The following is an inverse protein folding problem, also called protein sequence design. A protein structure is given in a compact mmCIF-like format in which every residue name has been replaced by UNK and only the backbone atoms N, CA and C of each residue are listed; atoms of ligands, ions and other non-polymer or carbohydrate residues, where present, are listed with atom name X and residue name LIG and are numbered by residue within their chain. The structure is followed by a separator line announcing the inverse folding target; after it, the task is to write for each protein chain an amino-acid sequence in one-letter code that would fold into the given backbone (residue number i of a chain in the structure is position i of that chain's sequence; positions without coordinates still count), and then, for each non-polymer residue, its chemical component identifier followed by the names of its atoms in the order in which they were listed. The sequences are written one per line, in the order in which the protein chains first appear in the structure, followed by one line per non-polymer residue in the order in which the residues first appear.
data_IF_836529567096
#
_entry.id   IF_836529567096
#
_cell.length_a   1.000
_cell.length_b   1.000
_cell.length_c   1.000
_cell.angle_alpha   90.00
_cell.angle_beta   90.00
_cell.angle_gamma   90.00
#
_symmetry.space_group_name_H-M   'P 1'
#
loop_
_entity.id
_entity.type
_entity.pdbx_description
1 polymer ?
#
# COMPACT_ATOMS: atom_id res chain seq x y z
N UNK A 1 -7.78 -12.10 31.12
CA UNK A 1 -6.88 -11.96 32.39
C UNK A 1 -6.11 -10.49 31.59
N UNK A 2 -5.83 -9.81 32.82
CA UNK A 2 -4.52 -8.56 32.77
C UNK A 2 -3.28 -8.77 33.37
N UNK A 3 -2.54 -8.34 32.77
CA UNK A 3 -1.01 -7.89 33.05
C UNK A 3 -0.99 -6.53 32.96
N UNK A 4 0.18 -6.05 33.69
CA UNK A 4 -0.03 -4.40 33.99
C UNK A 4 1.82 -4.40 34.64
N UNK A 5 2.35 -3.90 33.11
CA UNK A 5 4.31 -3.85 33.61
C UNK A 5 3.87 -2.04 33.58
N UNK A 6 4.82 -2.01 34.32
CA UNK A 6 5.17 -0.37 34.77
C UNK A 6 6.88 -0.16 34.95
N UNK A 7 6.97 0.66 34.12
CA UNK A 7 9.02 0.82 34.32
C UNK A 7 9.19 1.46 35.70
N UNK A 8 10.04 0.83 36.63
CA UNK A 8 10.87 1.27 37.30
C UNK A 8 11.44 2.65 37.26
N UNK A 9 11.38 3.42 38.54
CA UNK A 9 11.82 4.68 38.56
C UNK A 9 10.72 6.08 37.68
N UNK A 10 9.84 5.60 37.11
CA UNK A 10 8.96 6.66 36.23
C UNK A 10 9.81 7.23 34.71
N UNK A 11 10.90 6.53 34.44
CA UNK A 11 11.16 6.76 33.53
C UNK A 11 10.31 5.88 32.14
N UNK A 12 9.73 6.09 31.09
CA UNK A 12 9.23 5.59 30.19
C UNK A 12 10.53 4.83 29.51
N UNK A 13 10.56 2.96 29.80
CA UNK A 13 11.29 2.51 28.78
C UNK A 13 10.57 2.41 27.25
N UNK A 14 11.50 2.53 26.51
CA UNK A 14 11.63 2.37 24.91
C UNK A 14 11.47 1.28 24.28
N UNK A 15 11.57 0.11 25.04
CA UNK A 15 10.84 -1.32 25.00
C UNK A 15 10.58 -1.67 25.99
N UNK A 16 9.67 -2.53 26.17
CA UNK A 16 8.97 -3.73 26.84
C UNK A 16 9.33 -5.21 25.90
N UNK A 17 9.93 -5.98 26.99
CA UNK A 17 9.70 -7.50 26.85
C UNK A 17 8.58 -8.08 27.59
N UNK A 18 7.71 -8.71 27.45
CA UNK A 18 7.12 -9.76 28.59
C UNK A 18 7.12 -10.98 28.37
N UNK A 19 7.56 -11.59 29.12
CA UNK A 19 7.59 -13.45 29.06
C UNK A 19 6.23 -14.02 30.08
N UNK A 20 5.38 -14.84 28.68
CA UNK A 20 4.31 -15.36 29.83
C UNK A 20 4.75 -17.16 29.59
N UNK A 21 4.88 -17.18 30.41
CA UNK A 21 4.58 -19.20 30.44
C UNK A 21 3.44 -19.74 29.37
N UNK A 22 4.35 -20.73 28.56
CA UNK A 22 3.37 -21.26 27.61
C UNK A 22 1.97 -22.29 28.18
N UNK A 23 2.02 -22.89 29.27
CA UNK A 23 0.78 -23.15 30.66
C UNK A 23 0.06 -22.22 30.60
N UNK A 24 -0.08 -21.08 30.82
CA UNK A 24 -0.62 -19.80 31.56
C UNK A 24 -1.53 -19.67 29.86
N UNK A 25 -0.47 -19.44 28.51
CA UNK A 25 -1.59 -19.17 27.51
C UNK A 25 -2.29 -20.24 27.01
N UNK A 26 -2.16 -21.00 27.58
CA UNK A 26 -2.85 -22.76 27.01
C UNK A 26 -4.18 -22.53 27.63
N UNK A 27 -3.66 -22.42 29.31
CA UNK A 27 -5.17 -22.11 30.42
C UNK A 27 -5.79 -21.15 29.69
N UNK A 28 -5.33 -20.17 29.37
CA UNK A 28 -6.17 -18.67 28.87
C UNK A 28 -7.25 -19.18 27.85
N UNK A 29 -6.30 -19.66 27.13
CA UNK A 29 -7.29 -20.15 25.07
C UNK A 29 -8.33 -21.45 25.56
N UNK A 30 -7.94 -21.98 26.29
CA UNK A 30 -8.88 -23.27 26.53
C UNK A 30 -9.71 -23.01 27.62
N UNK A 31 -9.56 -22.38 28.82
CA UNK A 31 -10.08 -22.39 29.98
C UNK A 31 -11.52 -21.34 30.02
N UNK A 32 -11.15 -20.00 29.32
CA UNK A 32 -12.00 -18.83 28.83
C UNK A 32 -12.03 -18.27 28.10
N UNK A 33 -13.04 -17.74 27.18
CA UNK A 33 -13.66 -17.09 26.42
C UNK A 33 -13.10 -15.53 26.53
N UNK A 34 -11.69 -15.37 27.38
CA UNK A 34 -11.01 -13.98 27.91
C UNK A 34 -10.25 -13.86 27.18
N UNK A 35 -10.08 -12.25 26.76
CA UNK A 35 -9.06 -11.90 26.04
C UNK A 35 -7.43 -11.62 26.78
N UNK A 36 -6.46 -11.79 26.83
CA UNK A 36 -5.33 -11.09 27.31
C UNK A 36 -5.17 -10.10 27.57
N UNK A 37 -5.41 -8.93 28.46
CA UNK A 37 -4.83 -7.55 28.40
C UNK A 37 -3.50 -7.57 28.91
N UNK A 38 -2.89 -6.97 28.03
CA UNK A 38 -1.38 -6.66 28.81
C UNK A 38 -1.20 -4.71 28.75
N UNK A 39 -1.18 -4.02 29.56
CA UNK A 39 -0.99 -2.60 29.97
C UNK A 39 0.32 -2.27 29.92
N UNK A 40 0.70 -1.30 29.69
CA UNK A 40 1.99 -1.14 29.68
C UNK A 40 2.71 0.93 29.46
N UNK A 41 3.37 1.12 29.90
CA UNK A 41 3.42 2.55 29.55
C UNK A 41 3.60 3.33 28.27
N UNK A 42 4.21 2.41 27.41
CA UNK A 42 3.68 2.57 25.73
C UNK A 42 2.44 2.43 25.62
N UNK A 43 1.32 1.48 25.63
CA UNK A 43 0.31 0.94 25.69
C UNK A 43 -0.18 -0.03 25.74
N UNK A 44 -1.42 -0.29 25.48
CA UNK A 44 -2.25 -1.40 25.52
C UNK A 44 -2.37 -2.70 24.40
N UNK A 45 -2.36 -3.83 24.98
CA UNK A 45 -2.64 -4.54 23.35
C UNK A 45 -3.27 -5.76 24.61
N UNK A 46 -4.45 -6.33 23.59
CA UNK A 46 -5.44 -7.12 23.68
C UNK A 46 -5.40 -7.83 22.84
N UNK A 47 -5.27 -9.25 22.94
CA UNK A 47 -5.13 -10.51 22.34
C UNK A 47 -6.29 -11.39 22.42
N UNK A 48 -7.01 -11.65 21.05
CA UNK A 48 -8.19 -12.60 21.77
C UNK A 48 -7.85 -14.13 21.62
N UNK A 49 -8.76 -14.89 21.92
CA UNK A 49 -8.44 -16.12 22.43
C UNK A 49 -8.01 -16.66 21.47
N UNK A 50 -8.41 -16.67 20.00
CA UNK A 50 -7.81 -17.41 18.75
C UNK A 50 -6.13 -16.96 18.89
N UNK A 51 -5.98 -15.67 18.88
CA UNK A 51 -4.62 -15.26 18.69
C UNK A 51 -3.67 -15.98 19.97
N UNK A 52 -4.15 -16.15 20.99
CA UNK A 52 -3.88 -17.04 22.29
C UNK A 52 -3.30 -18.43 21.51
N UNK A 53 -4.15 -19.24 21.30
CA UNK A 53 -4.70 -20.51 20.30
C UNK A 53 -2.93 -20.51 19.47
N UNK A 54 -2.97 -19.75 18.44
CA UNK A 54 -2.06 -19.53 17.79
C UNK A 54 -0.53 -19.01 18.29
N UNK A 55 -0.44 -18.53 19.17
CA UNK A 55 0.63 -18.85 19.77
C UNK A 55 0.73 -19.85 20.49
N UNK A 56 -0.04 -20.58 21.34
CA UNK A 56 0.47 -21.65 22.19
C UNK A 56 0.83 -22.53 21.18
N UNK A 57 0.33 -22.91 20.22
CA UNK A 57 0.18 -24.04 19.29
C UNK A 57 1.46 -23.80 18.11
N UNK A 58 2.17 -22.57 18.26
CA UNK A 58 3.41 -22.36 17.95
C UNK A 58 4.52 -22.52 18.79
N UNK A 59 4.45 -22.46 19.89
CA UNK A 59 5.38 -22.87 21.05
C UNK A 59 5.85 -23.87 20.90
N UNK A 60 7.18 -24.05 20.93
CA UNK A 60 8.05 -25.71 21.29
C UNK A 60 8.84 -25.23 22.09
N UNK A 61 8.79 -23.77 22.99
CA UNK A 61 9.73 -23.90 24.00
C UNK A 61 8.60 -23.70 25.58
N UNK A 62 8.90 -23.22 26.39
CA UNK A 62 8.00 -23.04 27.56
C UNK A 62 7.51 -21.35 27.65
N UNK A 63 7.73 -20.39 26.89
CA UNK A 63 7.45 -19.44 26.83
C UNK A 63 7.29 -18.68 25.69
N UNK A 64 6.29 -17.86 25.94
CA UNK A 64 5.58 -16.92 24.70
C UNK A 64 6.42 -15.27 25.09
N UNK A 65 7.07 -14.47 24.24
CA UNK A 65 7.63 -13.45 24.39
C UNK A 65 6.88 -12.31 23.52
N UNK A 66 6.14 -11.19 24.47
CA UNK A 66 5.62 -9.93 23.61
C UNK A 66 6.69 -8.69 23.82
N UNK A 67 6.91 -8.32 22.97
CA UNK A 67 7.71 -7.35 22.45
C UNK A 67 7.02 -6.11 22.16
N UNK A 68 7.10 -4.81 22.75
CA UNK A 68 6.11 -3.56 22.20
C UNK A 68 7.70 -2.60 22.53
N UNK A 69 8.08 -2.08 21.48
CA UNK A 69 9.19 -0.90 21.15
C UNK A 69 8.17 0.18 20.91
N UNK A 70 9.00 1.18 21.41
CA UNK A 70 8.45 2.73 20.66
C UNK A 70 9.68 3.31 20.15
N UNK A 71 9.67 4.24 19.06
CA UNK A 71 10.59 4.50 18.62
C UNK A 71 11.68 4.06 17.81
N UNK A 72 11.13 2.58 17.35
CA UNK A 72 12.17 1.36 16.71
C UNK A 72 12.67 2.05 15.51
N UNK A 73 14.15 1.20 15.29
CA UNK A 73 14.98 1.74 14.51
C UNK A 73 14.14 0.97 13.13
N UNK A 74 13.52 1.60 11.91
CA UNK A 74 13.12 1.45 10.94
C UNK A 74 14.75 0.78 9.85
N UNK A 75 13.55 -0.58 9.66
CA UNK A 75 14.73 -0.78 8.31
C UNK A 75 14.74 -0.16 7.11
N UNK A 76 15.83 -0.38 6.57
CA UNK A 76 16.41 0.51 5.18
C UNK A 76 15.19 1.05 4.33
N UNK A 77 14.37 -0.37 3.93
CA UNK A 77 13.22 -0.29 3.06
C UNK A 77 12.18 0.78 3.64
N UNK A 78 11.96 1.03 5.16
CA UNK A 78 11.10 1.79 5.88
C UNK A 78 12.00 3.08 6.01
N UNK A 79 12.85 3.59 5.80
CA UNK A 79 13.48 4.97 5.88
C UNK A 79 12.42 5.92 5.15
N UNK A 80 12.10 5.47 3.85
CA UNK A 80 11.26 6.65 3.27
C UNK A 80 10.20 6.96 3.98
N UNK A 81 9.58 6.25 4.82
CA UNK A 81 8.80 6.97 5.79
C UNK A 81 9.13 8.35 6.69
N UNK A 82 9.86 7.84 7.49
CA UNK A 82 10.65 8.83 7.90
C UNK A 82 11.06 9.88 7.45
N UNK A 83 11.62 9.97 6.11
CA UNK A 83 11.57 11.64 5.54
C UNK A 83 10.53 12.29 5.45
N UNK A 84 9.23 11.62 5.27
CA UNK A 84 7.90 12.81 5.44
C UNK A 84 7.54 12.86 6.95
N UNK A 85 7.57 12.00 7.25
CA UNK A 85 7.13 11.84 9.30
C UNK A 85 7.89 13.10 9.55
N UNK A 86 9.30 12.32 9.91
CA UNK A 86 10.32 13.31 10.83
C UNK A 86 9.72 12.79 12.02
N UNK A 87 10.47 13.68 12.83
CA UNK A 87 10.22 13.36 14.34
C UNK A 87 8.59 13.91 14.69
N UNK A 88 7.46 13.91 13.59
CA UNK A 88 6.19 14.20 14.03
C UNK A 88 5.66 12.97 14.20
N UNK A 89 6.15 12.35 13.90
CA UNK A 89 5.10 11.07 13.88
C UNK A 89 5.84 10.05 15.02
N UNK A 90 4.40 8.99 15.34
CA UNK A 90 5.36 8.38 16.39
C UNK A 90 5.55 7.50 16.18
N UNK A 91 6.53 6.02 16.23
CA UNK A 91 6.30 4.44 16.00
C UNK A 91 6.83 3.45 16.70
N UNK A 92 6.03 2.43 16.63
CA UNK A 92 5.70 1.24 17.24
C UNK A 92 6.02 0.20 16.84
N UNK A 93 6.10 -0.34 17.33
CA UNK A 93 7.03 -1.93 16.96
C UNK A 93 6.42 -3.15 18.22
N UNK A 94 5.43 -3.99 17.85
CA UNK A 94 4.73 -5.07 17.88
C UNK A 94 5.28 -6.31 17.35
N UNK A 95 5.74 -7.08 18.30
CA UNK A 95 6.23 -8.61 17.88
C UNK A 95 5.85 -9.79 18.61
N UNK A 96 5.94 -10.96 18.41
CA UNK A 96 5.36 -12.13 19.64
C UNK A 96 6.63 -13.14 19.09
N UNK A 97 7.64 -13.46 19.81
CA UNK A 97 8.74 -13.97 19.70
C UNK A 97 8.42 -15.64 20.36
N UNK A 98 8.22 -16.64 19.97
CA UNK A 98 8.09 -18.05 20.08
C UNK A 98 9.04 -18.77 19.67
N UNK A 99 9.94 -19.57 20.57
CA UNK A 99 11.20 -20.32 20.25
C UNK A 99 12.20 -20.24 19.50
N UNK A 100 12.38 -18.76 19.70
CA UNK A 100 13.60 -17.94 18.53
C UNK A 100 12.89 -17.22 17.40
N UNK A 101 11.32 -17.64 17.22
CA UNK A 101 11.31 -17.01 15.88
C UNK A 101 10.19 -16.00 15.84
N UNK A 102 10.01 -14.79 14.96
CA UNK A 102 8.80 -13.92 14.73
C UNK A 102 7.31 -14.63 14.95
N UNK A 103 6.31 -14.22 15.12
CA UNK A 103 4.99 -14.56 14.61
C UNK A 103 4.26 -13.59 13.59
N UNK A 104 4.06 -13.80 13.06
CA UNK A 104 3.40 -12.58 11.94
C UNK A 104 2.05 -12.91 11.91
N UNK A 105 1.47 -14.04 11.85
CA UNK A 105 0.42 -14.25 11.67
C UNK A 105 -0.65 -14.50 12.61
N UNK A 106 -1.97 -14.39 12.96
CA UNK A 106 -2.50 -14.61 14.08
C UNK A 106 -3.19 -16.22 13.51
N UNK A 107 -3.43 -16.18 12.33
CA UNK A 107 -4.24 -17.80 11.56
C UNK A 107 -5.80 -17.34 12.13
N UNK A 108 -5.93 -15.80 11.53
CA UNK A 108 -7.89 -15.68 12.49
C UNK A 108 -7.86 -15.26 13.59
N UNK A 109 -6.85 -14.79 14.56
CA UNK A 109 -6.90 -14.02 15.86
C UNK A 109 -6.66 -12.46 15.23
N UNK A 110 -6.76 -12.07 16.67
CA UNK A 110 -6.42 -10.14 16.28
C UNK A 110 -6.04 -9.93 17.56
N UNK A 111 -5.62 -8.91 17.22
CA UNK A 111 -5.19 -7.98 18.63
C UNK A 111 -5.30 -6.46 18.18
N UNK A 112 -6.38 -6.29 19.56
CA UNK A 112 -6.79 -4.62 19.88
C UNK A 112 -5.93 -4.25 20.39
N UNK A 113 -5.44 -2.98 20.25
CA UNK A 113 -3.86 -1.69 20.39
C UNK A 113 -4.75 -0.52 20.47
N UNK A 114 -4.43 -0.08 21.58
CA UNK A 114 -4.62 1.23 22.18
C UNK A 114 -2.98 1.69 22.24
N UNK A 115 -3.09 3.16 21.57
CA UNK A 115 -1.81 3.77 22.08
C UNK A 115 -2.28 5.30 22.25
N UNK A 116 -1.39 5.67 23.62
CA UNK A 116 -1.14 7.26 23.84
C UNK A 116 -1.10 7.62 22.71
N UNK A 117 -1.64 9.11 21.95
CA UNK A 117 -1.06 10.03 21.09
C UNK A 117 -0.76 10.91 21.36
N UNK A 118 0.90 11.02 21.04
CA UNK A 118 1.85 11.82 21.56
C UNK A 118 1.45 13.39 21.55
N UNK A 119 1.98 13.76 22.79
CA UNK A 119 1.53 15.08 22.98
C UNK A 119 1.91 16.33 21.54
N UNK A 120 3.08 16.00 20.39
CA UNK A 120 3.26 16.99 19.85
C UNK A 120 2.17 16.87 18.47
N UNK A 121 1.04 15.49 18.45
CA UNK A 121 -0.17 15.28 17.72
C UNK A 121 -0.95 15.70 18.35
N UNK A 122 -1.44 16.36 19.36
CA UNK A 122 -2.63 16.83 20.33
C UNK A 122 -3.23 17.85 19.31
N UNK A 123 -4.70 17.84 19.09
CA UNK A 123 -5.29 18.58 18.10
C UNK A 123 -5.28 18.89 16.71
N UNK A 124 -4.67 17.59 15.94
CA UNK A 124 -4.05 17.14 14.52
C UNK A 124 -5.54 16.20 14.40
N UNK A 125 -5.65 16.32 13.20
CA UNK A 125 -6.46 14.72 12.92
C UNK A 125 -5.33 13.86 12.39
N UNK A 126 -5.38 12.43 13.03
CA UNK A 126 -4.10 11.83 13.53
C UNK A 126 -5.18 10.82 12.59
N UNK A 127 -3.99 9.30 12.21
CA UNK A 127 -3.99 8.07 11.65
C UNK A 127 -2.95 7.24 12.11
N UNK A 128 -3.46 5.92 11.88
CA UNK A 128 -2.76 4.84 12.21
C UNK A 128 -2.01 4.51 10.83
N UNK A 129 -1.05 4.31 10.26
CA UNK A 129 -0.43 3.63 9.62
C UNK A 129 0.26 2.29 9.66
N UNK A 130 0.22 1.14 9.03
CA UNK A 130 0.89 0.11 9.23
C UNK A 130 2.10 0.20 7.98
N UNK A 131 3.56 0.07 8.68
CA UNK A 131 4.42 -0.21 7.87
C UNK A 131 4.99 -1.71 7.65
N UNK A 132 5.10 -2.44 6.71
CA UNK A 132 5.61 -3.63 6.28
C UNK A 132 7.31 -3.42 5.68
N UNK A 133 7.60 -4.60 5.93
CA UNK A 133 9.22 -4.73 5.89
C UNK A 133 9.44 -4.27 4.47
N UNK A 134 8.77 -3.74 3.49
CA UNK A 134 9.70 -3.44 2.17
C UNK A 134 9.32 -1.83 2.18
N UNK A 135 8.79 -0.97 3.64
CA UNK A 135 8.49 0.16 3.38
C UNK A 135 6.98 0.61 2.94
N UNK A 136 6.02 -0.53 2.62
CA UNK A 136 5.02 -0.09 2.13
C UNK A 136 3.96 0.18 3.04
N UNK A 137 3.28 1.39 2.95
CA UNK A 137 2.39 1.69 4.25
C UNK A 137 0.90 1.86 3.73
N UNK A 138 0.24 1.44 4.37
CA UNK A 138 -1.57 1.45 4.04
C UNK A 138 -2.10 2.00 5.98
N UNK A 139 -3.09 2.75 5.48
CA UNK A 139 -4.03 3.22 6.64
C UNK A 139 -5.11 3.03 7.05
N UNK A 140 -4.78 2.20 8.59
CA UNK A 140 -5.75 1.16 9.32
C UNK A 140 -6.90 1.93 9.56
N UNK A 141 -8.08 1.05 9.77
CA UNK A 141 -9.04 1.46 10.77
C UNK A 141 -8.89 1.74 11.88
N UNK A 142 -9.65 2.85 12.64
CA UNK A 142 -9.15 3.17 13.87
C UNK A 142 -10.03 3.89 14.66
N UNK A 143 -10.26 4.23 15.68
CA UNK A 143 -11.04 5.23 16.49
C UNK A 143 -9.97 5.85 17.51
N UNK A 144 -10.35 7.33 17.58
CA UNK A 144 -9.43 8.36 18.57
C UNK A 144 -10.48 8.89 19.58
N UNK A 145 -10.00 8.56 20.80
CA UNK A 145 -11.35 8.47 21.54
C UNK A 145 -9.95 9.75 22.70
N UNK A 146 -10.69 10.48 23.67
CA UNK A 146 -10.46 11.49 24.60
C UNK A 146 -10.41 10.89 25.86
N UNK A 147 -9.85 10.05 27.26
CA UNK A 147 -10.08 9.74 28.37
C UNK A 147 -9.29 10.56 29.27
N UNK A 148 -10.26 11.48 29.54
CA UNK A 148 -9.88 12.15 30.72
C UNK A 148 -8.47 13.96 29.91
N UNK A 149 -7.40 13.65 30.28
CA UNK A 149 -6.20 14.54 29.20
C UNK A 149 -5.82 13.76 28.62
N UNK A 150 -6.11 12.33 28.26
CA UNK A 150 -5.16 12.30 27.46
C UNK A 150 -6.06 11.94 26.06
N UNK A 151 -5.29 11.67 24.74
CA UNK A 151 -6.17 10.98 23.84
C UNK A 151 -5.95 10.24 23.16
N UNK A 152 -6.37 9.26 23.06
CA UNK A 152 -6.03 7.67 22.44
C UNK A 152 -6.61 7.25 20.75
N UNK A 153 -5.53 6.47 20.51
CA UNK A 153 -5.95 6.05 19.17
C UNK A 153 -6.39 4.61 19.37
N UNK A 154 -7.17 3.89 18.59
CA UNK A 154 -7.29 2.59 18.77
C UNK A 154 -7.31 1.88 17.20
N UNK A 155 -7.18 0.69 17.37
CA UNK A 155 -7.12 -0.48 16.53
C UNK A 155 -6.83 -1.54 16.40
N UNK A 156 -7.27 -2.48 15.19
CA UNK A 156 -7.37 -4.08 15.49
C UNK A 156 -6.35 -4.47 14.04
N UNK A 157 -5.05 -5.46 14.61
CA UNK A 157 -4.99 -6.44 13.67
C UNK A 157 -4.96 -7.75 13.51
N UNK A 158 -4.79 -8.23 12.52
CA UNK A 158 -3.91 -9.81 12.20
C UNK A 158 -2.81 -10.11 12.51
N UNK A 159 -1.95 -9.32 12.91
CA UNK A 159 -0.60 -9.40 12.48
C UNK A 159 0.45 -8.62 13.55
N UNK A 160 1.14 -9.16 14.08
CA UNK A 160 2.21 -7.74 14.62
C UNK A 160 3.23 -7.21 13.58
N UNK A 161 3.66 -5.94 13.38
CA UNK A 161 4.35 -5.65 12.44
C UNK A 161 4.60 -4.13 12.99
N UNK A 162 5.10 -3.22 12.55
CA UNK A 162 5.58 -2.06 12.56
C UNK A 162 4.41 -0.68 12.55
N UNK A 163 4.16 0.11 13.63
CA UNK A 163 2.74 0.97 13.30
C UNK A 163 3.39 2.31 13.25
N UNK A 164 2.60 3.03 12.98
CA UNK A 164 2.84 4.36 13.54
C UNK A 164 1.49 5.70 13.79
N UNK A 165 1.55 6.20 14.39
CA UNK A 165 0.64 7.43 14.68
C UNK A 165 1.28 8.88 14.45
N UNK A 166 0.25 9.30 12.71
CA UNK A 166 0.47 10.44 12.21
C UNK A 166 -0.27 11.32 12.41
N UNK A 167 0.22 12.18 11.94
CA UNK A 167 -1.20 13.55 10.82
C UNK A 167 -1.31 12.53 9.37
N UNK A 168 -2.74 13.34 9.55
CA UNK A 168 -3.48 12.35 8.22
C UNK A 168 -2.97 12.81 6.69
N UNK A 169 -2.43 14.27 6.87
CA UNK A 169 -2.03 14.93 5.54
C UNK A 169 -0.70 14.47 5.46
N UNK A 170 0.31 13.68 6.42
CA UNK A 170 1.81 13.33 6.66
C UNK A 170 1.42 11.49 5.56
N UNK A 171 0.43 10.78 6.55
CA UNK A 171 0.08 9.99 5.85
C UNK A 171 -0.35 9.32 4.23
N UNK A 172 -1.32 10.80 3.84
CA UNK A 172 -1.54 10.65 2.41
C UNK A 172 -0.80 11.32 1.54
N UNK A 173 0.37 11.92 2.06
CA UNK A 173 1.64 12.27 0.88
C UNK A 173 2.67 10.68 0.66
N UNK A 174 2.76 10.25 2.07
CA UNK A 174 3.34 8.70 1.83
C UNK A 174 2.67 7.97 0.88
N UNK A 175 1.67 7.75 1.13
CA UNK A 175 0.63 6.78 0.20
C UNK A 175 0.84 7.36 -1.56
N UNK A 176 0.44 8.24 -1.28
CA UNK A 176 0.35 9.08 -2.55
C UNK A 176 1.96 9.00 -3.28
N UNK A 177 3.09 9.31 -2.60
CA UNK A 177 4.11 8.76 -3.32
C UNK A 177 4.78 7.65 -3.63
N UNK A 178 4.17 6.23 -2.69
CA UNK A 178 4.10 5.11 -3.13
C UNK A 178 3.52 4.64 -4.33
N UNK A 179 2.28 5.09 -4.60
CA UNK A 179 1.33 4.84 -5.79
C UNK A 179 2.04 5.69 -7.02
N UNK A 180 2.80 7.04 -6.90
CA UNK A 180 3.73 7.55 -7.62
C UNK A 180 4.51 7.03 -8.54
N UNK A 181 5.61 6.41 -7.52
CA UNK A 181 6.71 5.40 -7.61
C UNK A 181 6.27 3.68 -8.65
N UNK A 182 5.13 3.13 -7.59
CA UNK A 182 4.58 2.13 -8.39
C UNK A 182 4.34 2.25 -9.59
N UNK A 183 3.69 3.55 -10.19
CA UNK A 183 2.78 3.57 -11.17
C UNK A 183 4.18 4.06 -12.35
N UNK A 184 5.30 4.55 -11.75
CA UNK A 184 6.55 5.35 -12.67
C UNK A 184 7.40 4.01 -12.66
N UNK A 185 7.12 2.82 -11.80
CA UNK A 185 7.89 1.52 -12.10
C UNK A 185 7.03 0.57 -13.24
N UNK A 186 5.75 1.07 -13.44
CA UNK A 186 5.15 0.20 -14.12
C UNK A 186 5.10 0.37 -15.75
N UNK A 187 4.89 1.68 -15.84
CA UNK A 187 5.28 3.12 -16.81
C UNK A 187 6.50 2.68 -17.31
N UNK A 188 7.58 2.29 -16.88
CA UNK A 188 9.06 2.12 -17.78
C UNK A 188 9.14 0.75 -18.08
N UNK A 189 8.04 -0.36 -18.10
CA UNK A 189 8.59 -1.58 -17.97
C UNK A 189 7.70 -1.76 -19.20
N UNK A 190 6.23 -1.11 -19.42
CA UNK A 190 4.76 -1.19 -20.54
C UNK A 190 5.02 -1.59 -21.42
N UNK A 191 4.46 -2.33 -22.39
CA UNK A 191 4.43 -2.99 -23.60
C UNK A 191 3.39 -2.69 -24.26
N UNK A 192 3.57 -1.99 -25.11
CA UNK A 192 2.17 -1.79 -26.13
C UNK A 192 2.31 -2.32 -27.68
N UNK A 193 0.91 -2.65 -28.31
CA UNK A 193 0.95 -3.26 -29.30
C UNK A 193 -0.25 -2.24 -30.11
N UNK A 194 -0.15 -1.53 -31.63
CA UNK A 194 -1.58 -1.00 -32.33
C UNK A 194 -1.83 -2.41 -32.86
N UNK A 195 -3.01 -2.78 -33.27
CA UNK A 195 -3.24 -3.26 -34.15
C UNK A 195 -4.46 -2.68 -35.05
N UNK A 196 -4.63 -2.91 -36.13
CA UNK A 196 -5.49 -1.73 -37.30
C UNK A 196 -6.50 -3.23 -38.00
N UNK A 197 -7.63 -2.61 -38.02
CA UNK A 197 -9.01 -3.24 -39.23
C UNK A 197 -9.26 -2.33 -39.92
N UNK A 198 -10.15 -2.97 -41.23
CA UNK A 198 -10.81 -2.52 -41.70
C UNK A 198 -12.44 -1.68 -41.00
N UNK A 199 -12.92 -0.79 -40.89
CA UNK A 199 -14.17 -0.67 -40.61
C UNK A 199 -15.23 -0.99 -41.38
N UNK A 200 -14.82 0.53 -42.47
CA UNK A 200 -15.74 0.81 -43.88
C UNK A 200 -14.71 0.67 -44.65
N UNK A 201 -15.12 1.19 -46.00
CA UNK A 201 -14.12 1.20 -47.20
C UNK A 201 -13.71 3.05 -46.74
N UNK A 202 -13.79 3.81 -46.02
CA UNK A 202 -13.70 5.04 -45.54
C UNK A 202 -12.78 5.35 -43.53
N UNK A 203 -12.66 4.06 -43.44
CA UNK A 203 -12.12 4.05 -41.98
C UNK A 203 -11.10 3.55 -41.62
N UNK A 204 -10.35 3.13 -40.40
CA UNK A 204 -9.35 2.57 -39.91
C UNK A 204 -9.52 2.19 -38.61
N UNK A 205 -10.04 1.27 -38.06
CA UNK A 205 -10.06 1.05 -36.59
C UNK A 205 -8.86 0.23 -36.03
N UNK A 206 -7.97 1.09 -35.04
CA UNK A 206 -6.94 1.07 -34.45
C UNK A 206 -6.92 0.70 -32.92
N UNK A 207 -6.64 -0.30 -32.40
CA UNK A 207 -7.00 -1.14 -31.29
C UNK A 207 -5.62 -0.93 -30.59
N UNK A 208 -5.30 -1.03 -29.25
CA UNK A 208 -4.06 -0.84 -28.35
C UNK A 208 -4.56 -2.29 -27.48
N UNK A 209 -3.54 -2.88 -27.33
CA UNK A 209 -3.58 -3.91 -26.76
C UNK A 209 -2.07 -3.86 -25.48
N UNK A 210 -2.22 -4.09 -24.31
CA UNK A 210 -1.12 -4.25 -23.74
C UNK A 210 -0.09 -5.63 -24.31
N UNK A 211 0.90 -5.59 -24.20
CA UNK A 211 1.71 -7.17 -24.12
C UNK A 211 2.28 -7.35 -23.13
N UNK A 212 3.29 -6.38 -22.14
CA UNK A 212 4.09 -6.41 -21.08
C UNK A 212 3.54 -5.63 -19.66
N UNK A 213 3.47 -6.08 -18.52
CA UNK A 213 2.89 -5.04 -17.85
C UNK A 213 1.74 -4.07 -17.65
N UNK A 214 1.62 -3.78 -19.22
CA UNK A 214 0.92 -2.72 -19.11
C UNK A 214 -0.72 -2.68 -19.06
N UNK A 215 -1.01 -4.38 -18.82
CA UNK A 215 -2.73 -4.84 -18.07
C UNK A 215 -2.64 -4.80 -16.62
N UNK A 216 -1.08 -4.88 -16.02
CA UNK A 216 -1.08 -4.49 -14.58
C UNK A 216 -1.01 -2.73 -14.58
N UNK A 217 -0.33 -2.05 -15.19
CA UNK A 217 -0.24 -0.62 -15.02
C UNK A 217 -1.69 -0.44 -15.13
N UNK A 218 -2.96 -0.55 -16.61
CA UNK A 218 -4.03 0.01 -16.35
C UNK A 218 -5.23 -0.13 -14.93
N UNK A 219 -4.40 -1.72 -14.09
CA UNK A 219 -5.80 -2.32 -12.74
C UNK A 219 -5.21 -1.61 -12.09
N UNK A 220 -3.20 -1.55 -11.64
CA UNK A 220 -3.32 -0.79 -10.70
C UNK A 220 -3.87 0.92 -10.80
N UNK A 221 -3.45 1.39 -11.98
CA UNK A 221 -3.47 3.03 -11.60
C UNK A 221 -5.36 3.46 -11.76
N UNK A 222 -5.68 2.20 -11.81
CA UNK A 222 -7.72 2.37 -11.74
C UNK A 222 -7.71 1.65 -10.24
N UNK A 223 -7.68 0.92 -9.77
CA UNK A 223 -7.64 0.53 -8.65
C UNK A 223 -6.87 1.89 -7.42
N UNK A 224 -5.81 2.76 -7.58
CA UNK A 224 -5.51 4.19 -7.22
C UNK A 224 -5.98 5.32 -7.30
N UNK A 225 -7.66 5.26 -7.69
CA UNK A 225 -8.50 5.92 -8.56
C UNK A 225 -8.26 6.92 -9.89
N UNK A 226 -6.89 6.88 -10.44
CA UNK A 226 -6.28 7.41 -11.35
C UNK A 226 -6.69 7.18 -12.33
N UNK A 227 -7.02 8.59 -13.50
CA UNK A 227 -7.65 8.04 -15.26
C UNK A 227 -6.63 7.85 -16.08
N UNK A 228 -6.69 6.37 -16.55
CA UNK A 228 -6.15 6.09 -17.71
C UNK A 228 -6.34 6.71 -19.21
N UNK A 229 -5.79 7.51 -20.08
CA UNK A 229 -6.09 7.78 -20.97
C UNK A 229 -5.46 7.19 -22.20
N UNK A 230 -5.71 6.91 -23.60
CA UNK A 230 -4.67 6.56 -24.55
C UNK A 230 -4.52 7.78 -25.53
N UNK A 231 -3.58 8.14 -25.97
CA UNK A 231 -3.08 9.69 -26.73
C UNK A 231 -2.48 8.76 -28.38
N UNK A 232 -3.54 8.92 -28.92
CA UNK A 232 -2.92 7.92 -30.19
C UNK A 232 -2.31 9.03 -31.43
N UNK A 233 -1.25 7.80 -32.26
CA UNK A 233 -0.63 8.82 -33.07
C UNK A 233 -0.61 8.54 -34.54
N UNK A 234 -0.43 8.88 -35.31
CA UNK A 234 -0.55 8.61 -36.79
C UNK A 234 1.04 9.11 -37.69
N UNK A 235 1.26 8.15 -38.70
CA UNK A 235 2.50 8.52 -39.42
C UNK A 235 2.24 7.84 -40.90
N UNK A 236 2.87 8.36 -42.15
CA UNK A 236 2.96 8.11 -43.16
C UNK A 236 4.32 7.13 -43.22
N UNK A 237 5.42 7.42 -42.23
CA UNK A 237 6.38 6.61 -42.22
C UNK A 237 6.38 5.61 -40.94
N UNK A 238 7.12 4.47 -41.16
CA UNK A 238 7.07 3.23 -40.40
C UNK A 238 8.06 3.69 -39.17
N UNK A 239 8.98 4.51 -38.99
CA UNK A 239 10.06 4.52 -37.92
C UNK A 239 9.63 5.78 -37.31
N UNK A 240 9.33 7.14 -38.12
CA UNK A 240 9.19 8.55 -37.70
C UNK A 240 8.05 9.24 -38.09
N UNK A 241 7.98 11.05 -37.87
CA UNK A 241 7.04 11.87 -38.18
C UNK A 241 5.39 11.16 -37.36
N UNK A 242 5.47 10.91 -36.70
CA UNK A 242 4.00 10.54 -35.81
C UNK A 242 3.39 11.60 -35.28
N UNK A 243 2.55 12.02 -35.57
CA UNK A 243 1.60 13.11 -35.33
C UNK A 243 0.36 12.52 -34.31
N UNK A 244 0.40 12.90 -33.13
CA UNK A 244 -0.49 13.06 -32.04
C UNK A 244 -2.16 13.27 -32.75
N UNK A 245 -3.26 12.42 -32.71
CA UNK A 245 -4.66 12.67 -33.24
C UNK A 245 -5.54 12.78 -32.58
N UNK A 246 -5.77 12.32 -31.34
CA UNK A 246 -6.57 12.47 -30.24
C UNK A 246 -6.26 11.74 -29.01
N UNK A 247 -6.49 11.75 -28.01
CA UNK A 247 -6.59 11.52 -26.51
C UNK A 247 -7.83 11.51 -26.05
N UNK A 248 -8.10 9.81 -25.51
CA UNK A 248 -9.62 8.93 -25.53
C UNK A 248 -9.45 8.37 -23.69
N UNK A 249 -10.34 7.74 -23.07
CA UNK A 249 -10.49 7.16 -22.43
C UNK A 249 -10.07 5.57 -22.95
N UNK A 250 -11.52 5.44 -24.10
CA UNK A 250 -10.63 3.85 -24.80
C UNK A 250 -9.84 3.66 -25.50
N UNK A 251 -9.23 2.78 -25.15
CA UNK A 251 -8.62 1.95 -25.82
C UNK A 251 -8.28 1.93 -27.87
N UNK A 252 -9.41 2.14 -27.97
CA UNK A 252 -9.51 2.26 -29.70
C UNK A 252 -10.10 3.32 -30.63
N UNK A 253 -9.25 3.51 -31.41
CA UNK A 253 -9.83 4.57 -32.42
C UNK A 253 -10.08 4.42 -33.83
N UNK A 254 -11.25 5.13 -33.94
CA UNK A 254 -11.63 5.08 -35.57
C UNK A 254 -10.93 6.18 -36.08
N UNK A 255 -10.10 5.87 -37.27
CA UNK A 255 -9.48 7.17 -38.14
C UNK A 255 -10.44 7.13 -39.35
N UNK A 256 -11.05 8.11 -39.70
CA UNK A 256 -11.95 8.83 -40.58
C UNK A 256 -11.70 9.07 -41.80
N UNK A 257 -9.87 9.71 -41.44
CA UNK A 257 -9.67 10.63 -42.72
C UNK A 257 -7.89 10.49 -42.91
N UNK A 258 -8.28 10.07 -44.38
CA UNK A 258 -7.15 9.40 -45.11
C UNK A 258 -6.81 9.52 -46.51
N UNK A 259 -5.89 9.53 -46.99
CA UNK A 259 -6.05 9.34 -48.59
C UNK A 259 -5.50 8.07 -49.37
N UNK A 260 -6.43 8.03 -50.19
CA UNK A 260 -6.64 6.09 -51.24
C UNK A 260 -5.27 6.29 -51.48
N UNK A 261 -5.12 4.90 -50.99
CA UNK A 261 -3.32 4.19 -51.61
C UNK A 261 -2.64 4.52 -50.07
N UNK A 262 -2.35 5.44 -49.54
CA UNK A 262 -1.47 5.63 -48.76
C UNK A 262 -1.57 4.82 -47.44
N UNK A 263 -0.49 4.25 -47.10
CA UNK A 263 -0.02 3.25 -45.79
C UNK A 263 0.12 3.93 -44.79
N UNK A 264 -0.75 3.84 -43.53
CA UNK A 264 -0.62 4.57 -42.63
C UNK A 264 -0.43 3.84 -40.90
N UNK A 265 0.62 4.04 -40.24
CA UNK A 265 0.73 3.67 -39.31
C UNK A 265 0.23 3.94 -38.02
N UNK A 266 0.07 3.24 -37.17
CA UNK A 266 -0.51 3.93 -36.01
C UNK A 266 0.33 3.34 -34.57
N UNK A 267 0.75 4.29 -33.55
CA UNK A 267 0.86 3.69 -31.94
C UNK A 267 0.17 4.65 -31.20
N UNK A 268 0.40 4.42 -30.36
CA UNK A 268 -0.44 5.10 -28.58
C UNK A 268 0.33 5.33 -27.52
N UNK A 269 0.40 6.54 -26.86
CA UNK A 269 0.88 6.43 -25.46
C UNK A 269 -0.66 6.11 -24.74
N UNK A 270 -0.10 5.53 -22.96
CA UNK A 270 -0.70 5.60 -22.46
C UNK A 270 -0.22 6.45 -21.42
N UNK A 271 -1.77 7.31 -20.89
CA UNK A 271 -1.53 8.14 -20.24
C UNK A 271 -2.30 7.99 -18.59
N UNK A 272 -1.69 8.54 -17.44
CA UNK A 272 -2.32 8.58 -16.48
C UNK A 272 -2.38 9.36 -15.45
N UNK A 273 -3.79 9.78 -15.37
CA UNK A 273 -3.89 11.63 -14.88
C UNK A 273 -4.07 11.20 -12.98
N UNK A 274 -3.71 12.04 -12.53
CA UNK A 274 -4.52 12.79 -11.06
C UNK A 274 -5.73 13.74 -11.33
N UNK A 275 -6.68 13.63 -10.87
CA UNK A 275 -7.96 14.36 -11.36
C UNK A 275 -7.66 15.31 -12.91
N UNK A 276 -7.04 16.24 -13.24
CA UNK A 276 -6.66 16.86 -14.25
C UNK A 276 -5.26 16.82 -15.12
N UNK A 277 -4.29 16.66 -13.39
CA UNK A 277 -2.68 16.65 -13.48
C UNK A 277 -2.50 15.02 -14.41
N UNK A 278 -1.17 15.37 -15.76
CA UNK A 278 -0.66 14.22 -15.78
C UNK A 278 0.28 13.97 -14.80
N UNK A 279 0.35 12.61 -14.34
CA UNK A 279 1.33 12.00 -12.97
C UNK A 279 2.53 10.91 -14.31
N UNK A 280 2.28 10.20 -15.45
CA UNK A 280 2.88 9.63 -15.72
C UNK A 280 2.34 8.91 -17.34
N UNK A 281 3.32 8.78 -17.98
CA UNK A 281 2.80 8.26 -19.36
C UNK A 281 4.12 7.51 -19.66
N UNK A 282 3.53 6.43 -20.98
CA UNK A 282 4.72 5.83 -21.68
C UNK A 282 5.10 6.44 -22.51
N UNK A 283 6.58 6.23 -23.29
CA UNK A 283 6.86 6.63 -24.45
C UNK A 283 6.53 5.94 -25.80
N UNK A 284 6.34 6.79 -26.90
CA UNK A 284 6.10 6.28 -28.12
C UNK A 284 7.13 4.96 -28.60
N UNK A 285 8.38 5.16 -28.17
CA UNK A 285 8.92 3.20 -28.44
C UNK A 285 8.48 2.37 -28.19
N UNK A 286 7.93 2.31 -26.37
CA UNK A 286 7.12 1.19 -26.12
C UNK A 286 5.90 1.00 -26.30
N UNK A 287 5.33 1.31 -27.81
CA UNK A 287 4.45 0.90 -28.86
C UNK A 287 4.64 0.06 -30.26
N UNK A 288 4.54 -0.80 -30.00
CA UNK A 288 4.51 -1.52 -31.41
C UNK A 288 3.75 -1.03 -32.45
N UNK A 289 3.77 -0.44 -33.42
CA UNK A 289 3.12 0.25 -34.74
C UNK A 289 2.26 -0.63 -35.06
N UNK A 290 0.42 -0.76 -35.23
CA UNK A 290 -0.30 -1.06 -36.15
C UNK A 290 -0.26 -0.77 -37.69
N UNK A 291 -0.13 -1.51 -38.84
CA UNK A 291 -0.38 -0.12 -39.75
C UNK A 291 -1.75 -0.96 -41.17
N UNK A 292 -2.02 0.24 -41.67
CA UNK A 292 -3.29 -0.67 -42.72
C UNK A 292 -2.89 0.60 -44.19
N UNK A 293 -3.02 -0.18 -45.66
CA UNK A 293 -3.48 1.21 -46.36
C UNK A 293 -5.08 1.38 -46.19
N UNK A 294 -4.69 2.51 -47.17
CA UNK A 294 -6.63 3.71 -46.71
C UNK A 294 -6.90 3.57 -48.28
N UNK A 295 -8.14 2.50 -48.02
CA UNK A 295 -8.78 2.50 -49.34
C UNK A 295 -10.04 2.87 -49.73
N UNK A 296 -10.44 3.52 -49.53
CA UNK A 296 -11.13 5.67 -49.70
C UNK A 296 -11.22 6.25 -48.96
#
# INVERSE_FOLDING_TARGET
MEITVKSDNGNKAGQIEIEIPKKAVESIAKDTEADLVIKTDIGQVTLDNKTLETMAAEAEGDTVRLVVNENTQLKEAQKSVLDIIGDRGHIFDFGAIISGKYIHDFRGGRAHITLPVPEKLKGKDIVIIHINDKGICEILNHTVETAGADRLIKFTTSHFSTFAVVEKTDAEKIIDKQNADKINSLIREAKLKATTSKTTKKSIKVKITGVKNSNSLIKEAKAMGYTVKYKFYRSTEKASKYTAKITKKSSVYINTKGRKGTKYYYKAKVLVYDGKTLIAQTELKQCGYGSRIWSR
#
